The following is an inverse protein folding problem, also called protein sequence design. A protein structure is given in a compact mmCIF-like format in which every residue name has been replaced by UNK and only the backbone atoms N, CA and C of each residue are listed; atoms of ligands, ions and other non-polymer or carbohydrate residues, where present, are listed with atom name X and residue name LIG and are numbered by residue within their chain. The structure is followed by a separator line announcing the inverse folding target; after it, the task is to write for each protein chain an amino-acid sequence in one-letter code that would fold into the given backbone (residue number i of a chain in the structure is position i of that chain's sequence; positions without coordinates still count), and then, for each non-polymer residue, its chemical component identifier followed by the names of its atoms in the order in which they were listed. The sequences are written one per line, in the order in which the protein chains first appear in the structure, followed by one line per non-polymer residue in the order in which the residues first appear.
data_IF_921938503841
#
_entry.id   IF_921938503841
#
_cell.length_a   1.000
_cell.length_b   1.000
_cell.length_c   1.000
_cell.angle_alpha   90.00
_cell.angle_beta   90.00
_cell.angle_gamma   90.00
#
_symmetry.space_group_name_H-M   'P 1'
#
loop_
_entity.id
_entity.type
_entity.pdbx_description
1 polymer ?
#
# COMPACT_ATOMS: atom_id res chain seq x y z
N UNK A 1 -39.60 17.60 30.67
CA UNK A 1 -38.24 16.58 30.81
C UNK A 1 -37.59 16.51 29.30
N UNK A 2 -37.31 17.26 28.97
CA UNK A 2 -37.03 17.29 27.48
C UNK A 2 -35.33 17.20 26.58
N UNK A 3 -34.34 16.25 27.61
CA UNK A 3 -32.98 16.15 28.12
C UNK A 3 -32.76 15.16 27.78
N UNK A 4 -33.39 13.99 27.69
CA UNK A 4 -32.38 12.32 28.16
C UNK A 4 -32.63 11.64 26.45
N UNK A 5 -33.43 11.92 25.56
CA UNK A 5 -33.80 10.94 24.78
C UNK A 5 -33.23 11.68 23.44
N UNK A 6 -31.82 11.88 23.17
CA UNK A 6 -30.74 12.17 22.50
C UNK A 6 -29.53 11.29 22.19
N UNK A 7 -29.42 10.53 22.90
CA UNK A 7 -28.40 9.21 22.57
C UNK A 7 -28.45 7.90 21.90
N UNK A 8 -29.81 8.02 21.28
CA UNK A 8 -29.51 6.77 20.48
C UNK A 8 -29.64 7.08 18.95
N UNK A 9 -29.01 6.71 17.91
CA UNK A 9 -28.52 7.24 16.75
C UNK A 9 -27.43 8.10 16.13
N UNK A 10 -26.36 7.84 16.45
CA UNK A 10 -25.15 8.73 16.21
C UNK A 10 -25.36 8.23 14.86
N UNK A 11 -25.85 8.89 13.49
CA UNK A 11 -25.65 8.49 12.11
C UNK A 11 -24.60 7.61 11.59
N UNK A 12 -24.37 6.46 10.80
CA UNK A 12 -23.13 5.56 10.55
C UNK A 12 -21.85 5.93 10.21
N UNK A 13 -22.22 7.54 9.16
CA UNK A 13 -21.09 8.00 8.53
C UNK A 13 -20.00 8.90 9.82
N UNK A 14 -20.46 8.93 11.08
CA UNK A 14 -20.23 9.77 12.34
C UNK A 14 -19.32 8.59 12.61
N UNK A 15 -19.42 7.51 12.59
CA UNK A 15 -18.85 5.93 13.02
C UNK A 15 -17.74 6.01 12.55
N UNK A 16 -17.57 5.90 11.07
CA UNK A 16 -16.75 5.31 10.01
C UNK A 16 -15.72 6.85 9.64
N UNK A 17 -16.16 8.08 10.14
CA UNK A 17 -15.25 9.06 10.29
C UNK A 17 -14.32 9.01 11.83
N UNK A 18 -14.79 8.20 12.87
CA UNK A 18 -14.55 8.05 14.03
C UNK A 18 -13.25 6.85 13.88
N UNK A 19 -13.60 5.90 13.43
CA UNK A 19 -12.65 5.24 12.82
C UNK A 19 -11.01 5.42 12.21
N UNK A 20 -11.40 5.89 11.36
CA UNK A 20 -10.64 6.45 10.25
C UNK A 20 -9.48 7.65 10.99
N UNK A 21 -10.42 8.53 12.22
CA UNK A 21 -9.70 9.38 12.83
C UNK A 21 -8.76 8.73 14.49
N UNK A 22 -8.95 7.62 14.03
CA UNK A 22 -8.53 6.90 15.67
C UNK A 22 -7.33 6.12 14.59
N UNK A 23 -7.57 5.63 13.88
CA UNK A 23 -6.07 5.09 13.21
C UNK A 23 -4.95 5.95 12.49
N UNK A 24 -5.50 6.78 11.99
CA UNK A 24 -4.74 7.99 11.51
C UNK A 24 -4.03 8.49 13.22
N UNK A 25 -4.87 8.71 14.31
CA UNK A 25 -4.08 9.48 15.36
C UNK A 25 -3.34 8.26 16.29
N UNK A 26 -3.49 7.15 16.23
CA UNK A 26 -2.83 5.88 16.13
C UNK A 26 -1.69 6.05 15.70
N UNK A 27 -1.17 5.98 13.97
CA UNK A 27 -0.68 5.30 13.32
C UNK A 27 0.20 6.09 12.04
N UNK A 28 -0.49 7.31 12.02
CA UNK A 28 -0.59 8.44 10.89
C UNK A 28 -0.11 7.65 9.54
N UNK A 29 -1.34 6.91 9.15
CA UNK A 29 -1.62 6.56 8.13
C UNK A 29 -2.38 7.55 6.93
N UNK A 30 -3.02 8.63 7.98
CA UNK A 30 -3.98 9.21 7.12
C UNK A 30 -5.46 9.04 7.28
N UNK A 31 -6.30 9.99 7.29
CA UNK A 31 -7.92 9.52 6.78
C UNK A 31 -7.93 8.58 5.87
N UNK A 32 -8.23 7.56 6.14
CA UNK A 32 -9.38 6.31 5.29
C UNK A 32 -10.48 7.31 4.96
N UNK A 33 -10.85 6.97 3.72
CA UNK A 33 -12.34 7.51 2.83
C UNK A 33 -13.51 6.08 4.04
N UNK A 34 -14.48 7.07 3.90
CA UNK A 34 -15.25 5.99 4.96
C UNK A 34 -16.21 5.05 3.63
N UNK A 35 -15.93 4.85 2.74
CA UNK A 35 -16.54 3.64 1.80
C UNK A 35 -15.22 2.38 2.41
N UNK A 36 -14.02 3.10 2.62
CA UNK A 36 -13.39 1.62 2.74
C UNK A 36 -13.17 1.41 3.98
N UNK A 37 -13.19 2.47 5.10
CA UNK A 37 -13.69 1.99 6.11
C UNK A 37 -14.69 0.95 6.28
N UNK A 38 -15.93 1.32 5.79
CA UNK A 38 -17.27 0.17 5.77
C UNK A 38 -17.04 -0.37 5.32
N UNK A 39 -16.27 -1.30 4.29
CA UNK A 39 -15.84 -1.99 3.42
C UNK A 39 -15.32 -3.04 4.41
N UNK A 40 -14.47 -2.24 4.69
CA UNK A 40 -13.60 -3.25 5.64
C UNK A 40 -14.17 -4.10 7.00
N UNK A 41 -14.74 -3.37 7.65
CA UNK A 41 -16.20 -3.36 8.79
C UNK A 41 -17.25 -4.77 7.92
N UNK A 42 -17.64 -4.43 7.25
CA UNK A 42 -18.56 -5.31 6.45
C UNK A 42 -17.36 -6.81 5.92
N UNK A 43 -15.97 -6.86 5.29
CA UNK A 43 -15.47 -7.52 4.91
C UNK A 43 -15.13 -8.63 6.21
N UNK A 44 -15.21 -7.89 7.55
CA UNK A 44 -15.20 -9.22 8.59
C UNK A 44 -16.36 -9.83 8.90
N UNK A 45 -17.59 -9.62 8.55
CA UNK A 45 -18.94 -10.39 8.62
C UNK A 45 -19.01 -11.09 7.45
N UNK A 46 -18.71 -11.20 6.33
CA UNK A 46 -18.18 -12.28 5.35
C UNK A 46 -17.73 -12.04 4.28
N UNK A 47 -17.59 -12.53 3.14
CA UNK A 47 -16.45 -12.16 1.89
C UNK A 47 -17.76 -11.48 1.21
N UNK A 48 -18.52 -11.17 0.70
CA UNK A 48 -19.50 -9.97 0.16
C UNK A 48 -19.45 -8.96 0.72
N UNK A 49 -18.97 -8.14 0.72
CA UNK A 49 -18.52 -6.45 0.65
C UNK A 49 -19.65 -5.46 0.01
N UNK A 50 -20.59 -6.14 -0.80
CA UNK A 50 -21.23 -5.30 -1.56
C UNK A 50 -22.63 -5.45 -1.02
N UNK A 51 -22.55 -5.92 -0.13
CA UNK A 51 -24.37 -5.54 0.49
C UNK A 51 -24.59 -4.42 1.51
N UNK A 52 -25.72 -4.14 1.07
CA UNK A 52 -26.61 -2.75 1.98
C UNK A 52 -26.58 -2.72 3.24
N UNK A 53 -25.66 -2.17 4.05
CA UNK A 53 -25.80 -1.79 5.55
C UNK A 53 -26.98 -1.90 5.93
N UNK A 54 -28.15 -1.50 5.61
CA UNK A 54 -29.53 -1.52 6.31
C UNK A 54 -30.00 -3.26 6.85
N UNK A 55 -29.92 -4.35 5.78
CA UNK A 55 -29.90 -5.43 5.51
C UNK A 55 -28.91 -6.21 6.71
N UNK A 56 -27.65 -5.22 6.12
CA UNK A 56 -26.32 -6.32 7.39
C UNK A 56 -26.48 -6.73 8.83
N UNK A 57 -27.51 -5.36 9.52
CA UNK A 57 -27.65 -5.09 10.38
C UNK A 57 -28.84 -5.14 11.12
N UNK A 58 -30.12 -5.74 10.28
CA UNK A 58 -31.36 -5.82 10.94
C UNK A 58 -31.35 -7.62 11.29
N UNK A 59 -32.45 -7.91 11.99
CA UNK A 59 -32.85 -9.05 12.36
C UNK A 59 -32.88 -10.35 11.82
N UNK A 60 -32.83 -10.38 10.40
CA UNK A 60 -33.90 -10.85 9.46
C UNK A 60 -32.34 -11.71 8.30
N UNK A 61 -30.82 -11.51 8.69
CA UNK A 61 -30.20 -11.72 7.58
C UNK A 61 -29.82 -13.02 8.28
N UNK A 62 -30.25 -14.24 7.94
CA UNK A 62 -29.52 -15.70 7.73
C UNK A 62 -28.43 -16.22 6.81
N UNK A 63 -27.49 -14.98 6.54
CA UNK A 63 -26.38 -15.60 5.68
C UNK A 63 -25.95 -15.70 6.67
N UNK A 64 -24.59 -17.10 6.57
CA UNK A 64 -23.70 -17.77 7.02
C UNK A 64 -22.52 -16.17 7.80
N UNK A 65 -22.52 -15.94 8.61
CA UNK A 65 -21.86 -14.83 9.49
C UNK A 65 -20.73 -15.11 10.00
N UNK A 66 -19.43 -15.00 9.38
CA UNK A 66 -18.25 -15.71 9.79
C UNK A 66 -17.96 -15.49 11.62
N UNK A 67 -18.44 -14.07 12.22
CA UNK A 67 -18.67 -13.67 13.51
C UNK A 67 -20.12 -13.75 14.34
N UNK A 68 -20.86 -14.97 14.87
CA UNK A 68 -22.22 -15.19 15.17
C UNK A 68 -22.09 -14.13 16.49
N UNK A 69 -22.47 -13.86 16.83
CA UNK A 69 -23.49 -13.64 18.39
C UNK A 69 -22.72 -12.34 18.72
N UNK A 70 -22.04 -11.16 17.90
CA UNK A 70 -21.28 -9.89 18.23
C UNK A 70 -22.39 -8.44 18.09
N UNK A 71 -22.70 -8.15 18.85
CA UNK A 71 -23.48 -6.48 18.78
C UNK A 71 -22.47 -5.64 17.98
N UNK A 72 -23.47 -5.10 17.13
CA UNK A 72 -23.00 -3.63 15.87
C UNK A 72 -22.02 -2.70 16.67
N UNK A 73 -21.79 -2.71 17.73
CA UNK A 73 -20.92 -2.16 18.57
C UNK A 73 -19.30 -2.49 18.57
N UNK A 74 -19.28 -4.05 18.94
CA UNK A 74 -18.42 -4.86 18.85
C UNK A 74 -18.04 -5.49 17.28
N UNK A 75 -18.61 -5.23 16.41
CA UNK A 75 -18.46 -5.23 14.81
C UNK A 75 -17.88 -4.26 14.53
N UNK A 76 -18.37 -3.16 14.88
CA UNK A 76 -16.84 -1.77 14.76
C UNK A 76 -15.75 -1.94 15.30
N UNK A 77 -15.89 -2.04 16.72
CA UNK A 77 -14.76 -1.67 17.21
C UNK A 77 -14.03 -2.73 16.96
N UNK A 78 -14.67 -4.74 16.48
CA UNK A 78 -13.48 -5.67 15.75
C UNK A 78 -12.72 -5.22 14.61
N UNK A 79 -13.82 -4.27 13.96
CA UNK A 79 -13.52 -4.19 12.17
C UNK A 79 -12.24 -2.76 12.79
N UNK A 80 -12.23 -2.07 13.05
CA UNK A 80 -10.90 -0.64 13.97
C UNK A 80 -10.00 -1.42 13.97
N UNK A 81 -10.19 -2.46 15.04
CA UNK A 81 -8.73 -3.23 15.40
C UNK A 81 -8.34 -3.78 14.19
N UNK A 82 -8.84 -4.90 13.62
CA UNK A 82 -8.31 -5.64 12.39
C UNK A 82 -7.87 -4.61 11.27
N UNK A 83 -8.45 -3.41 10.85
CA UNK A 83 -8.03 -2.04 10.22
C UNK A 83 -6.40 -1.52 10.61
N UNK A 84 -6.81 -1.64 11.85
CA UNK A 84 -5.54 -0.78 12.64
C UNK A 84 -3.90 -1.63 12.11
N UNK A 85 -4.45 -3.46 12.69
CA UNK A 85 -3.45 -4.26 12.08
C UNK A 85 -2.91 -4.23 11.02
N UNK A 86 -4.11 -4.15 10.04
CA UNK A 86 -3.94 -4.37 8.12
C UNK A 86 -2.72 -3.12 7.86
N UNK A 87 -3.51 -2.18 8.45
CA UNK A 87 -2.06 -0.49 8.48
C UNK A 87 -0.95 -0.54 8.62
N UNK A 88 -0.98 -1.14 10.34
CA UNK A 88 0.91 -1.93 10.39
C UNK A 88 1.61 -2.61 9.74
N UNK A 89 0.39 -3.94 9.24
CA UNK A 89 1.27 -4.50 7.72
C UNK A 89 1.87 -3.78 6.88
N UNK A 90 0.93 -2.96 6.79
CA UNK A 90 1.38 -2.17 5.31
C UNK A 90 2.53 -1.01 5.62
N UNK A 91 2.40 -0.45 6.84
CA UNK A 91 3.75 0.26 6.62
C UNK A 91 4.71 -0.26 7.40
N UNK A 92 4.53 -1.26 7.98
CA UNK A 92 6.39 -1.30 8.26
C UNK A 92 6.42 -2.84 7.19
N UNK A 93 6.02 -3.66 6.78
CA UNK A 93 6.48 -4.81 6.06
C UNK A 93 6.11 -4.64 4.79
N UNK A 94 5.16 -3.91 4.01
CA UNK A 94 4.49 -3.55 2.90
C UNK A 94 5.29 -2.51 2.21
N UNK A 95 5.74 -1.45 2.91
CA UNK A 95 6.75 -0.36 2.30
C UNK A 95 5.89 0.70 1.71
N UNK A 96 4.13 0.57 2.48
CA UNK A 96 3.36 1.74 2.31
C UNK A 96 3.39 2.65 3.61
N UNK A 97 3.48 3.90 2.87
CA UNK A 97 3.46 4.94 4.60
C UNK A 97 2.57 5.66 4.63
N UNK A 98 1.57 5.90 3.72
CA UNK A 98 -0.08 6.75 4.20
C UNK A 98 -0.51 6.12 3.23
N UNK A 99 -1.91 6.20 3.42
CA UNK A 99 -3.42 5.98 2.85
C UNK A 99 -3.06 6.33 1.20
N UNK A 100 -2.85 7.93 0.84
CA UNK A 100 -3.15 8.54 -0.35
C UNK A 100 -1.84 7.82 -0.95
N UNK A 101 -0.96 6.96 -0.55
CA UNK A 101 0.35 6.38 -1.61
C UNK A 101 -0.16 4.86 -1.26
N UNK A 102 -1.32 4.18 -1.12
CA UNK A 102 -1.70 2.78 -1.21
C UNK A 102 -2.39 2.71 -2.90
N UNK A 103 -1.98 1.51 -3.38
CA UNK A 103 -2.39 1.94 -5.00
C UNK A 103 -3.50 1.78 -5.03
N UNK A 104 -4.42 0.86 -4.46
CA UNK A 104 -6.05 0.05 -4.47
C UNK A 104 -6.77 0.70 -3.42
N UNK A 105 -7.05 0.75 -2.70
CA UNK A 105 -8.05 1.01 -1.68
C UNK A 105 -8.62 -0.40 -1.31
N UNK A 106 -9.22 -1.44 -2.20
CA UNK A 106 -9.63 -2.70 -2.24
C UNK A 106 -8.69 -3.43 -1.45
N UNK A 107 -7.35 -3.14 -1.66
CA UNK A 107 -6.37 -4.32 -1.42
C UNK A 107 -6.32 -4.02 0.74
N UNK A 108 -6.33 -2.91 0.76
CA UNK A 108 -6.97 -2.68 2.51
C UNK A 108 -8.23 -3.06 3.34
N UNK A 109 -8.82 -3.00 2.49
CA UNK A 109 -10.07 -4.35 2.83
C UNK A 109 -9.93 -5.93 2.74
N UNK A 110 -9.22 -5.75 1.94
CA UNK A 110 -8.63 -7.65 1.79
C UNK A 110 -8.20 -7.71 2.82
N UNK A 111 -7.16 -6.91 3.41
CA UNK A 111 -5.81 -7.05 4.25
C UNK A 111 -6.99 -6.79 5.78
N UNK A 112 -7.66 -6.22 5.79
CA UNK A 112 -8.64 -5.68 7.18
C UNK A 112 -9.46 -7.40 7.46
N UNK A 113 -10.07 -7.79 6.68
CA UNK A 113 -10.57 -9.46 6.55
C UNK A 113 -9.77 -10.14 6.92
N UNK A 114 -8.01 -10.37 6.28
CA UNK A 114 -7.37 -11.52 6.91
C UNK A 114 -6.91 -11.06 8.12
N UNK A 115 -6.42 -10.24 8.56
CA UNK A 115 -6.30 -9.83 10.50
C UNK A 115 -7.21 -9.65 10.96
N UNK A 116 -8.77 -9.97 10.56
CA UNK A 116 -9.77 -9.60 11.69
C UNK A 116 -10.03 -11.65 11.51
N UNK A 117 -9.61 -12.58 10.77
CA UNK A 117 -9.48 -13.83 11.25
C UNK A 117 -8.21 -14.01 11.99
N UNK A 118 -7.04 -13.58 11.30
CA UNK A 118 -5.63 -13.85 11.93
C UNK A 118 -5.28 -13.00 12.63
N UNK A 119 -5.45 -12.51 14.08
CA UNK A 119 -4.44 -11.05 14.39
C UNK A 119 -3.34 -11.67 14.36
N UNK A 120 -2.59 -12.36 14.70
CA UNK A 120 -1.21 -13.05 14.65
C UNK A 120 -0.67 -13.65 13.85
N UNK A 121 -0.66 -13.04 12.07
CA UNK A 121 -0.56 -14.56 11.55
C UNK A 121 0.99 -14.72 11.57
N UNK A 122 1.50 -15.90 11.17
CA UNK A 122 2.74 -16.78 11.37
C UNK A 122 3.54 -15.98 10.36
N UNK A 123 5.01 -15.58 11.02
CA UNK A 123 6.29 -14.70 9.83
C UNK A 123 6.40 -15.30 8.43
N UNK A 124 5.54 -16.60 8.21
CA UNK A 124 6.17 -16.84 6.48
C UNK A 124 4.76 -16.62 6.14
N UNK A 125 3.51 -16.34 6.69
CA UNK A 125 2.25 -16.43 6.10
C UNK A 125 2.15 -14.50 5.72
N UNK A 126 2.76 -13.65 6.99
CA UNK A 126 3.19 -12.35 6.38
C UNK A 126 4.17 -12.29 5.39
N UNK A 127 5.34 -12.73 5.20
CA UNK A 127 6.24 -12.79 4.25
C UNK A 127 5.35 -13.22 2.59
N UNK A 128 4.58 -14.13 2.52
CA UNK A 128 3.72 -14.42 1.53
C UNK A 128 2.58 -13.55 1.18
N UNK A 129 1.66 -12.59 2.08
CA UNK A 129 0.76 -12.01 2.43
C UNK A 129 1.44 -11.13 1.72
N UNK A 130 2.91 -10.42 1.98
CA UNK A 130 2.95 -9.37 1.18
C UNK A 130 3.41 -8.81 0.19
N UNK A 131 3.78 -10.68 -0.35
CA UNK A 131 4.25 -11.12 -2.01
C UNK A 131 3.20 -10.73 -2.41
N UNK A 132 1.87 -11.43 -2.04
CA UNK A 132 0.69 -11.60 -2.65
C UNK A 132 0.01 -9.63 -2.68
N UNK A 133 0.31 -9.01 -1.80
CA UNK A 133 0.00 -7.53 -1.41
C UNK A 133 0.37 -6.82 -3.10
N UNK A 134 1.66 -7.16 -3.26
CA UNK A 134 2.40 -5.90 -4.68
C UNK A 134 1.92 -6.69 -6.21
N UNK A 135 1.80 -8.19 -6.41
CA UNK A 135 1.31 -8.85 -7.11
C UNK A 135 -0.13 -8.52 -7.53
N UNK A 136 -1.27 -8.17 -6.30
CA UNK A 136 -2.55 -7.65 -6.40
C UNK A 136 -2.26 -6.21 -6.91
N UNK A 137 -1.43 -5.53 -6.44
CA UNK A 137 -0.99 -4.30 -7.41
C UNK A 137 -0.80 -4.11 -8.91
N UNK A 138 -0.12 -4.45 -9.22
CA UNK A 138 0.70 -4.99 -10.54
C UNK A 138 -0.11 -5.62 -11.46
N UNK A 139 -1.03 -6.01 -11.04
CA UNK A 139 -2.01 -6.73 -11.75
C UNK A 139 -3.33 -5.60 -11.98
N UNK A 140 -3.52 -5.19 -10.79
CA UNK A 140 -4.55 -4.27 -10.99
C UNK A 140 -6.00 -5.03 -10.66
N UNK A 141 -7.05 -4.24 -10.60
CA UNK A 141 -8.67 -5.25 -10.27
C UNK A 141 -9.22 -5.34 -11.93
N UNK A 142 -8.48 -4.46 -12.84
CA UNK A 142 -9.22 -4.70 -14.65
C UNK A 142 -9.02 -6.34 -15.30
N UNK A 143 -7.60 -6.51 -15.16
CA UNK A 143 -7.21 -7.51 -15.41
C UNK A 143 -7.48 -8.85 -15.46
N UNK A 144 -7.38 -9.06 -14.20
CA UNK A 144 -7.71 -10.48 -13.70
C UNK A 144 -9.60 -10.37 -13.36
N UNK A 145 -10.28 -9.41 -13.03
CA UNK A 145 -11.37 -9.16 -12.44
C UNK A 145 -12.40 -7.96 -12.76
N UNK A 146 -12.00 -7.83 -13.80
CA UNK A 146 -12.98 -6.70 -14.62
C UNK A 146 -13.37 -5.57 -13.87
N UNK A 147 -13.75 -5.51 -12.63
CA UNK A 147 -13.86 -4.41 -11.79
C UNK A 147 -13.20 -4.55 -10.22
N UNK A 148 -12.92 -3.13 -9.27
CA UNK A 148 -12.70 -3.14 -8.07
C UNK A 148 -13.45 -4.14 -7.52
N UNK A 149 -14.60 -3.77 -7.30
CA UNK A 149 -15.90 -4.15 -6.61
C UNK A 149 -15.71 -5.63 -7.00
N UNK A 150 -15.84 -6.17 -7.75
CA UNK A 150 -15.29 -8.28 -7.86
C UNK A 150 -14.10 -8.19 -7.74
N UNK A 151 -13.13 -7.60 -7.82
CA UNK A 151 -12.11 -7.88 -7.27
C UNK A 151 -11.91 -8.13 -5.70
N UNK A 152 -12.32 -7.04 -5.30
CA UNK A 152 -12.13 -6.98 -3.38
C UNK A 152 -13.65 -8.40 -2.70
N UNK A 153 -14.51 -8.37 -3.67
CA UNK A 153 -15.50 -9.64 -3.03
C UNK A 153 -14.97 -11.20 -3.39
N UNK A 154 -14.45 -10.75 -4.64
CA UNK A 154 -13.09 -12.44 -5.19
C UNK A 154 -12.32 -12.69 -4.37
N UNK A 155 -11.43 -11.98 -4.44
CA UNK A 155 -10.70 -12.16 -2.95
C UNK A 155 -10.78 -11.95 -1.45
N UNK A 156 -11.31 -11.24 -0.96
CA UNK A 156 -12.28 -11.50 0.16
C UNK A 156 -12.90 -13.09 0.55
N UNK A 157 -13.45 -13.53 -0.71
CA UNK A 157 -13.92 -15.31 -0.28
C UNK A 157 -12.94 -15.89 -0.21
N UNK A 158 -11.65 -15.61 -0.49
CA UNK A 158 -10.48 -16.46 -0.42
C UNK A 158 -10.21 -16.96 0.85
N UNK A 159 -10.25 -15.78 2.03
CA UNK A 159 -10.14 -15.50 3.31
C UNK A 159 -11.27 -16.85 3.79
N UNK A 160 -10.98 -17.60 4.68
CA UNK A 160 -12.17 -18.21 5.37
C UNK A 160 -11.48 -18.30 6.69
N UNK A 161 -12.31 -18.91 7.80
CA UNK A 161 -11.90 -19.32 9.55
C UNK A 161 -10.97 -20.18 9.34
N UNK A 162 -10.21 -20.10 10.44
CA UNK A 162 -9.22 -21.07 10.94
C UNK A 162 -8.58 -22.04 9.84
N UNK A 163 -8.43 -21.87 8.65
CA UNK A 163 -7.23 -21.77 7.63
C UNK A 163 -6.40 -20.71 7.22
N UNK A 164 -5.38 -20.56 8.43
CA UNK A 164 -4.54 -19.40 7.83
C UNK A 164 -3.76 -19.51 6.52
N UNK A 165 -2.80 -20.53 6.55
CA UNK A 165 -2.02 -20.86 5.37
C UNK A 165 -2.76 -21.24 4.25
N UNK A 166 -4.34 -21.75 4.00
CA UNK A 166 -4.38 -22.55 2.80
C UNK A 166 -5.53 -21.04 2.44
N UNK A 167 -5.91 -19.52 3.32
CA UNK A 167 -6.21 -18.39 3.08
C UNK A 167 -5.16 -17.78 2.21
N UNK A 168 -4.17 -17.72 2.58
CA UNK A 168 -2.85 -17.54 2.14
C UNK A 168 -2.49 -17.93 0.75
N UNK A 169 -2.28 -19.22 0.44
CA UNK A 169 -2.14 -20.01 -1.18
C UNK A 169 -3.38 -19.87 -1.23
N UNK A 170 -4.74 -19.87 -1.36
CA UNK A 170 -5.46 -19.04 -2.35
C UNK A 170 -5.68 -17.18 -2.73
N UNK A 171 -5.17 -17.09 -1.88
CA UNK A 171 -4.54 -15.73 -2.42
C UNK A 171 -3.04 -15.26 -3.22
N UNK A 172 -2.69 -16.14 -3.18
CA UNK A 172 -1.42 -16.15 -3.89
C UNK A 172 -1.67 -17.03 -5.32
N UNK A 173 -2.80 -17.79 -5.34
CA UNK A 173 -2.95 -17.99 -6.81
C UNK A 173 -4.15 -17.11 -7.51
N UNK A 174 -4.27 -15.89 -7.24
CA UNK A 174 -4.55 -14.57 -8.27
C UNK A 174 -3.85 -13.49 -7.61
N UNK A 175 -3.26 -12.79 -8.28
CA UNK A 175 -3.40 -12.90 -10.20
C UNK A 175 -2.45 -13.95 -10.30
N UNK A 176 -2.78 -14.95 -11.25
CA UNK A 176 -2.15 -15.76 -11.85
C UNK A 176 -1.25 -14.97 -12.60
N UNK A 177 -0.02 -14.30 -12.82
CA UNK A 177 0.78 -13.53 -13.54
C UNK A 177 2.34 -14.20 -12.58
N UNK A 178 3.15 -14.39 -13.56
CA UNK A 178 4.19 -14.87 -13.31
C UNK A 178 5.40 -13.66 -13.37
N UNK A 179 5.68 -12.96 -14.23
CA UNK A 179 6.02 -11.84 -14.87
C UNK A 179 4.88 -10.62 -14.69
N UNK A 180 5.40 -10.06 -13.91
CA UNK A 180 4.54 -8.69 -14.23
C UNK A 180 5.59 -7.65 -14.82
N UNK A 181 4.87 -6.87 -15.48
CA UNK A 181 5.50 -5.73 -16.21
C UNK A 181 5.62 -4.56 -15.24
N UNK A 182 6.68 -3.59 -15.24
CA UNK A 182 7.32 -2.37 -14.56
C UNK A 182 5.82 -1.50 -14.98
N UNK A 183 5.35 -0.30 -13.69
CA UNK A 183 4.48 0.24 -13.41
C UNK A 183 4.69 1.11 -14.74
N UNK A 184 4.06 1.56 -15.10
CA UNK A 184 3.98 2.56 -16.80
C UNK A 184 4.47 3.61 -16.00
N UNK A 185 5.71 4.24 -15.95
CA UNK A 185 7.25 5.58 -15.39
C UNK A 185 6.84 6.78 -16.80
N UNK A 186 5.89 6.42 -17.87
CA UNK A 186 6.03 7.72 -18.52
C UNK A 186 4.39 8.15 -18.72
N UNK A 187 3.92 8.13 -17.89
CA UNK A 187 2.14 7.92 -17.80
C UNK A 187 2.04 8.54 -16.67
N UNK A 188 2.83 9.09 -15.40
CA UNK A 188 2.89 9.50 -14.28
C UNK A 188 1.69 10.75 -13.82
N UNK A 189 0.68 10.17 -12.94
CA UNK A 189 -0.25 10.67 -12.45
C UNK A 189 0.16 11.02 -11.03
N UNK A 190 -0.18 11.82 -10.21
CA UNK A 190 0.21 11.40 -8.72
C UNK A 190 -1.69 10.71 -7.94
N UNK A 191 -2.47 10.53 -8.45
CA UNK A 191 -3.50 9.89 -8.47
C UNK A 191 -3.79 8.47 -9.06
N UNK A 192 -2.50 7.91 -9.82
CA UNK A 192 -3.13 6.81 -10.85
C UNK A 192 -2.15 5.96 -9.87
N UNK A 193 -2.57 4.39 -9.64
CA UNK A 193 -2.14 3.10 -9.14
C UNK A 193 -0.31 2.87 -9.33
N UNK A 194 -0.37 2.77 -10.76
CA UNK A 194 1.16 3.07 -11.19
C UNK A 194 1.91 3.70 -10.43
N UNK A 195 1.37 5.20 -10.87
CA UNK A 195 2.36 5.89 -10.15
C UNK A 195 2.60 6.35 -8.46
N UNK A 196 1.25 5.69 -7.84
CA UNK A 196 1.98 5.51 -6.55
C UNK A 196 2.65 4.43 -6.28
N UNK A 197 2.57 2.71 -6.87
CA UNK A 197 3.54 2.40 -7.10
C UNK A 197 5.39 2.80 -6.89
N UNK A 198 4.90 3.33 -8.01
CA UNK A 198 6.62 4.61 -8.23
C UNK A 198 6.82 5.33 -6.90
N UNK A 199 5.58 5.77 -5.98
CA UNK A 199 6.20 6.95 -5.12
C UNK A 199 6.38 5.83 -4.02
N UNK A 200 5.99 5.14 -3.48
CA UNK A 200 6.24 3.46 -2.75
C UNK A 200 7.55 3.54 -3.20
N UNK A 201 8.30 2.50 -4.23
CA UNK A 201 9.83 2.51 -4.68
C UNK A 201 10.39 3.68 -4.19
N UNK A 202 10.47 5.07 -4.75
CA UNK A 202 11.17 6.19 -4.22
C UNK A 202 11.27 6.46 -2.94
N UNK A 203 10.11 6.27 -1.82
CA UNK A 203 9.90 6.36 -0.62
C UNK A 203 10.88 5.23 0.09
N UNK A 204 10.94 4.08 -0.62
CA UNK A 204 11.80 2.91 -0.24
C UNK A 204 13.20 3.22 0.01
N UNK A 205 13.62 4.15 -0.94
CA UNK A 205 14.69 4.81 -0.97
C UNK A 205 15.14 5.80 0.46
N UNK A 206 14.29 5.88 1.09
CA UNK A 206 14.37 7.13 1.79
C UNK A 206 14.68 8.45 1.69
N UNK A 207 14.09 9.32 0.89
CA UNK A 207 13.96 10.89 0.27
C UNK A 207 14.63 11.23 2.25
N UNK A 208 15.92 12.29 1.90
CA UNK A 208 16.10 13.06 2.62
C UNK A 208 15.62 14.84 2.47
N UNK A 209 15.82 15.28 3.17
CA UNK A 209 15.54 17.07 3.73
C UNK A 209 16.69 17.33 2.57
N UNK A 210 16.62 18.13 1.70
CA UNK A 210 17.49 19.44 1.05
C UNK A 210 18.12 20.12 2.29
N UNK A 211 17.25 20.63 2.88
CA UNK A 211 17.71 21.73 4.13
C UNK A 211 19.01 20.97 5.05
N UNK A 212 18.01 19.84 5.86
CA UNK A 212 19.16 18.71 7.14
C UNK A 212 19.33 18.00 6.76
N UNK A 213 19.11 17.48 5.44
CA UNK A 213 20.12 16.07 4.66
C UNK A 213 19.45 14.98 5.70
N UNK A 214 18.58 14.61 6.82
CA UNK A 214 18.34 14.16 7.06
C UNK A 214 16.89 13.45 6.64
N UNK A 215 16.82 11.88 6.59
CA UNK A 215 16.18 10.90 6.21
C UNK A 215 14.83 11.26 6.09
N UNK A 216 13.86 11.47 5.85
CA UNK A 216 12.31 11.95 6.39
C UNK A 216 11.81 10.82 6.82
N UNK A 217 11.03 10.98 7.82
CA UNK A 217 9.99 10.53 8.66
C UNK A 217 8.78 10.08 8.41
N UNK A 218 8.02 9.22 8.52
CA UNK A 218 6.96 8.71 8.69
C UNK A 218 5.93 10.05 9.27
N UNK A 219 6.21 11.05 10.49
CA UNK A 219 5.48 11.72 10.91
C UNK A 219 5.93 12.89 10.07
N UNK A 220 7.31 13.19 9.21
CA UNK A 220 7.17 14.58 8.61
C UNK A 220 6.43 14.19 7.43
N UNK A 221 5.82 13.05 6.74
CA UNK A 221 4.97 12.76 5.70
C UNK A 221 3.51 13.06 6.06
N UNK A 222 3.18 13.02 7.28
CA UNK A 222 1.86 13.35 7.74
C UNK A 222 1.53 14.74 8.25
N UNK A 223 2.65 15.65 8.60
CA UNK A 223 2.57 16.73 8.91
C UNK A 223 2.42 17.64 7.47
N UNK A 224 3.45 17.23 6.20
CA UNK A 224 3.11 17.38 4.61
C UNK A 224 1.72 16.84 4.09
N UNK A 225 1.05 16.29 4.65
CA UNK A 225 -0.29 15.84 4.20
C UNK A 225 -1.58 16.47 4.80
N UNK A 226 -2.04 17.41 4.30
CA UNK A 226 -3.29 18.06 5.81
C UNK A 226 -4.47 16.70 5.50
N UNK A 227 -5.26 16.67 6.47
CA UNK A 227 -6.40 15.64 6.57
C UNK A 227 -7.40 16.40 4.99
N UNK A 228 -7.45 14.61 4.36
CA UNK A 228 -7.84 14.96 3.06
C UNK A 228 -7.03 15.54 1.89
N UNK A 229 -5.65 15.60 2.10
CA UNK A 229 -5.08 15.82 0.80
C UNK A 229 -4.69 14.64 0.09
N UNK A 230 -3.95 15.19 -0.60
CA UNK A 230 -3.39 14.11 -1.83
C UNK A 230 -1.81 14.17 -1.87
N UNK A 231 -1.01 12.93 -2.50
CA UNK A 231 -0.43 12.92 -3.05
C UNK A 231 0.40 13.63 -3.42
N UNK A 232 -0.04 14.81 -4.35
CA UNK A 232 0.18 16.40 -4.70
C UNK A 232 0.88 17.20 -4.10
N UNK A 233 0.69 17.05 -2.80
CA UNK A 233 1.47 17.46 -1.80
C UNK A 233 2.59 17.44 -1.37
N UNK A 234 2.88 16.43 -1.33
CA UNK A 234 4.56 15.92 -1.53
C UNK A 234 5.27 14.97 -2.27
N UNK A 235 4.90 15.69 -3.69
CA UNK A 235 5.68 15.18 -5.10
C UNK A 235 5.81 16.78 -6.32
N UNK A 236 6.49 17.24 -5.80
CA UNK A 236 7.11 18.02 -6.90
C UNK A 236 7.73 18.02 -8.11
N UNK A 237 7.36 18.96 -9.12
CA UNK A 237 8.13 18.87 -10.52
C UNK A 237 9.36 19.34 -10.17
N UNK A 238 10.27 18.80 -10.79
CA UNK A 238 11.50 19.56 -11.00
C UNK A 238 11.91 20.51 -11.99
N UNK A 239 11.58 19.92 -13.62
CA UNK A 239 11.63 21.11 -14.78
C UNK A 239 10.06 21.34 -14.41
N UNK A 240 9.87 22.93 -14.23
CA UNK A 240 7.97 23.66 -14.65
C UNK A 240 7.99 23.90 -16.35
N UNK A 241 8.69 23.59 -17.06
CA UNK A 241 9.08 23.83 -18.41
C UNK A 241 9.11 21.61 -18.72
N UNK A 242 8.25 21.37 -19.33
CA UNK A 242 8.79 19.77 -19.76
C UNK A 242 9.54 19.59 -21.17
N UNK A 243 10.16 19.09 -21.63
CA UNK A 243 10.28 18.31 -22.92
C UNK A 243 9.76 18.33 -23.76
N UNK A 244 9.84 18.21 -25.03
CA UNK A 244 8.49 17.92 -25.92
C UNK A 244 8.96 16.40 -26.14
N UNK A 245 7.63 15.73 -25.88
CA UNK A 245 7.86 14.05 -25.42
C UNK A 245 8.39 13.23 -24.16
N UNK A 246 8.51 14.44 -23.33
CA UNK A 246 8.65 13.95 -21.92
C UNK A 246 7.02 14.40 -20.74
N UNK A 247 6.23 14.12 -21.03
CA UNK A 247 5.64 15.00 -20.48
C UNK A 247 5.00 13.71 -19.44
N UNK A 248 4.54 14.13 -18.63
CA UNK A 248 4.14 13.01 -17.16
C UNK A 248 5.57 11.89 -17.18
N UNK A 249 6.57 12.26 -17.40
CA UNK A 249 7.32 11.05 -17.05
C UNK A 249 7.53 11.00 -15.52
N UNK A 250 8.20 10.16 -14.64
CA UNK A 250 7.99 9.98 -13.23
C UNK A 250 9.49 10.57 -13.13
N UNK A 251 10.52 10.73 -13.95
CA UNK A 251 12.04 11.55 -14.28
C UNK A 251 12.06 12.64 -13.63
N UNK A 252 10.40 13.58 -13.82
CA UNK A 252 10.17 14.91 -13.31
C UNK A 252 9.32 15.14 -12.14
N UNK A 253 9.47 14.18 -11.28
CA UNK A 253 8.66 14.20 -10.18
C UNK A 253 9.96 13.41 -9.20
N UNK A 254 9.78 14.50 -7.75
CA UNK A 254 10.20 14.17 -6.96
C UNK A 254 9.89 14.13 -5.14
N UNK A 255 10.26 13.41 -4.62
CA UNK A 255 9.22 13.68 -3.13
C UNK A 255 10.28 14.35 -2.23
N UNK A 256 9.23 15.49 -1.81
CA UNK A 256 9.61 16.48 -1.13
C UNK A 256 8.73 17.05 0.10
N UNK A 257 9.58 16.83 1.52
CA UNK A 257 8.50 17.55 2.58
C UNK A 257 8.67 19.00 3.18
N UNK A 258 9.56 19.54 2.22
CA UNK A 258 10.14 21.18 2.40
C UNK A 258 8.80 21.69 2.79
N UNK A 259 8.99 22.52 4.01
CA UNK A 259 8.23 23.76 4.20
C UNK A 259 8.18 25.16 3.40
N UNK A 260 7.63 25.65 2.65
CA UNK A 260 7.97 26.98 1.83
C UNK A 260 7.53 26.41 -0.06
N UNK A 261 8.82 27.68 -0.61
CA UNK A 261 8.60 27.61 -1.54
C UNK A 261 8.97 26.34 -2.49
N UNK A 262 8.41 25.20 -2.88
CA UNK A 262 8.38 24.44 -4.27
C UNK A 262 9.44 25.46 -5.28
N UNK A 263 10.60 24.34 -5.27
CA UNK A 263 11.94 24.24 -6.07
C UNK A 263 12.98 23.48 -5.77
N UNK A 264 12.84 22.32 -6.23
CA UNK A 264 13.32 20.79 -6.65
C UNK A 264 14.60 21.29 -7.29
N UNK A 265 14.46 21.73 -8.67
CA UNK A 265 15.31 21.75 -9.30
C UNK A 265 16.66 22.69 -8.49
N UNK A 266 16.38 24.11 -7.72
CA UNK A 266 17.18 25.07 -6.91
C UNK A 266 17.52 24.23 -6.20
N UNK A 267 17.41 23.55 -5.19
CA UNK A 267 17.60 22.42 -4.42
C UNK A 267 18.92 21.70 -4.59
N UNK A 268 17.84 21.05 -5.89
CA UNK A 268 19.17 20.15 -6.45
C UNK A 268 21.01 21.11 -6.77
N UNK A 269 20.27 21.93 -7.25
CA UNK A 269 21.78 22.80 -7.73
C UNK A 269 22.40 22.94 -6.50
N UNK A 270 21.68 23.42 -5.20
CA UNK A 270 22.48 24.30 -4.30
C UNK A 270 23.35 23.24 -3.81
N UNK A 271 23.22 21.46 -3.95
CA UNK A 271 23.90 20.54 -3.41
C UNK A 271 25.21 20.43 -4.67
N UNK A 272 25.19 20.81 -5.65
CA UNK A 272 26.13 21.13 -6.37
C UNK A 272 27.47 22.33 -5.82
N UNK A 273 27.10 23.03 -5.43
CA UNK A 273 27.50 24.95 -4.97
C UNK A 273 28.16 24.28 -3.92
N UNK A 274 27.49 23.19 -2.75
CA UNK A 274 27.67 23.00 -1.37
C UNK A 274 29.37 22.00 -1.44
N UNK A 275 30.19 23.07 -1.34
CA UNK A 275 31.38 22.87 -1.17
C UNK A 275 32.28 21.82 0.40
N UNK A 276 31.25 21.58 0.77
CA UNK A 276 31.53 20.55 2.01
C UNK A 276 30.87 19.07 2.11
N UNK A 277 31.51 18.25 2.41
CA UNK A 277 30.53 16.87 2.65
C UNK A 277 29.87 16.45 1.39
N UNK A 278 31.17 15.89 0.46
CA UNK A 278 30.55 14.87 -0.56
C UNK A 278 29.81 13.78 -0.85
N UNK A 279 29.93 12.86 0.73
CA UNK A 279 29.60 11.66 0.77
C UNK A 279 28.13 12.03 0.97
N UNK A 280 27.73 13.08 2.28
CA UNK A 280 26.36 13.73 2.31
C UNK A 280 25.31 14.02 1.51
N UNK A 281 25.63 14.90 0.49
CA UNK A 281 25.17 15.26 -1.02
C UNK A 281 24.95 14.38 -1.77
N UNK A 282 26.35 13.38 -1.84
CA UNK A 282 25.55 11.83 -2.64
C UNK A 282 24.32 11.01 -2.22
N UNK A 283 23.81 11.45 -0.59
CA UNK A 283 23.04 10.24 0.28
C UNK A 283 22.04 11.32 -0.60
N UNK A 284 22.01 11.77 -0.46
CA UNK A 284 20.61 13.05 -0.75
C UNK A 284 20.19 12.80 -1.59
N UNK A 285 20.94 13.05 -3.32
CA UNK A 285 20.95 12.71 -4.64
C UNK A 285 20.00 11.43 -4.36
N UNK A 286 21.00 10.31 -4.01
CA UNK A 286 20.63 9.17 -4.29
C UNK A 286 19.33 8.76 -3.58
N UNK A 287 18.97 9.40 -2.66
CA UNK A 287 17.68 9.09 -1.87
C UNK A 287 16.06 9.73 -2.74
N UNK A 288 16.86 10.77 -4.03
CA UNK A 288 15.95 11.08 -4.55
C UNK A 288 16.11 10.58 -6.24
N UNK A 289 16.61 9.31 -6.36
CA UNK A 289 17.31 9.05 -7.56
C UNK A 289 17.72 9.61 -8.51
N UNK A 290 18.69 10.95 -7.92
CA UNK A 290 19.74 11.43 -9.11
C UNK A 290 20.94 11.36 -8.80
N UNK A 291 22.01 11.24 -9.84
CA UNK A 291 23.24 10.69 -10.00
C UNK A 291 24.24 12.28 -9.50
N UNK A 292 25.16 11.98 -9.34
CA UNK A 292 26.08 13.59 -10.11
C UNK A 292 26.13 13.55 -11.39
N UNK A 293 26.02 12.81 -12.44
CA UNK A 293 25.61 13.32 -13.82
C UNK A 293 24.39 13.23 -14.06
N UNK A 294 23.33 13.36 -13.71
CA UNK A 294 22.19 14.04 -13.87
C UNK A 294 22.15 15.34 -13.21
N UNK A 295 22.88 15.53 -11.87
CA UNK A 295 22.99 16.94 -11.29
C UNK A 295 23.67 17.88 -12.49
N UNK A 296 24.41 17.50 -12.81
CA UNK A 296 25.52 18.18 -13.84
C UNK A 296 24.88 18.52 -15.30
N UNK A 297 24.18 17.17 -15.78
CA UNK A 297 23.06 17.75 -16.71
C UNK A 297 22.16 18.65 -16.48
N UNK A 298 21.26 18.83 -15.57
CA UNK A 298 20.35 19.84 -14.76
C UNK A 298 21.37 21.45 -14.97
N UNK A 299 22.81 21.50 -14.15
CA UNK A 299 23.26 22.69 -14.01
C UNK A 299 23.59 23.09 -15.55
N UNK A 300 24.18 22.34 -16.62
CA UNK A 300 23.94 22.88 -17.83
C UNK A 300 22.50 23.09 -18.94
N UNK A 301 21.39 22.61 -18.62
CA UNK A 301 20.26 23.08 -18.42
C UNK A 301 20.08 21.96 -19.51
N UNK A 302 20.24 20.71 -20.04
CA UNK A 302 19.81 19.86 -20.49
C UNK A 302 19.31 18.79 -19.77
N UNK A 303 17.91 19.48 -20.19
CA UNK A 303 16.66 18.95 -19.57
C UNK A 303 16.60 17.60 -20.05
N UNK A 304 16.89 17.05 -21.50
CA UNK A 304 16.20 15.26 -21.74
C UNK A 304 17.26 14.56 -21.30
N UNK A 305 18.82 15.40 -21.30
CA UNK A 305 19.34 14.37 -20.91
C UNK A 305 19.33 13.77 -19.23
N UNK A 306 18.91 14.90 -18.37
CA UNK A 306 18.24 14.81 -17.40
C UNK A 306 17.33 14.21 -17.25
N UNK A 307 15.98 14.25 -17.56
CA UNK A 307 14.81 13.42 -17.53
C UNK A 307 15.45 12.00 -18.19
N UNK A 308 15.86 11.52 -19.12
CA UNK A 308 16.41 10.22 -19.26
C UNK A 308 17.29 9.46 -18.43
N UNK A 309 18.12 10.26 -18.14
CA UNK A 309 19.22 9.79 -17.04
C UNK A 309 18.19 9.29 -15.59
N UNK A 310 17.52 10.37 -15.21
CA UNK A 310 16.76 9.61 -14.06
C UNK A 310 15.99 8.48 -14.11
N UNK A 311 15.27 8.71 -15.24
CA UNK A 311 14.70 7.86 -15.92
C UNK A 311 14.62 6.73 -15.81
N UNK A 312 16.07 6.49 -16.35
CA UNK A 312 16.74 4.84 -15.83
C UNK A 312 17.07 4.68 -14.74
N UNK A 313 17.52 5.24 -13.30
CA UNK A 313 17.74 5.23 -12.49
C UNK A 313 16.18 5.17 -11.60
N UNK A 314 15.09 5.45 -11.89
CA UNK A 314 13.67 5.27 -11.30
C UNK A 314 13.58 3.91 -11.92
N UNK A 315 13.45 3.45 -12.85
CA UNK A 315 13.51 2.25 -13.28
C UNK A 315 13.94 0.82 -12.52
N UNK A 316 15.18 1.47 -12.16
CA UNK A 316 16.04 0.16 -11.35
C UNK A 316 15.61 0.79 -10.20
N UNK A 317 15.17 1.39 -9.77
CA UNK A 317 14.97 1.73 -8.32
C UNK A 317 13.60 0.70 -7.60
N UNK A 318 12.60 0.81 -8.88
CA UNK A 318 11.11 0.47 -8.78
C UNK A 318 11.44 -1.19 -9.17
N UNK A 319 12.33 -1.79 -10.04
CA UNK A 319 12.95 -2.87 -10.23
C UNK A 319 13.21 -3.22 -8.72
N UNK A 320 14.51 -3.09 -7.96
CA UNK A 320 14.96 -3.37 -7.59
C UNK A 320 13.84 -3.88 -6.07
N UNK A 321 13.36 -2.48 -5.64
CA UNK A 321 12.20 -2.69 -4.92
C UNK A 321 10.57 -3.88 -4.95
N UNK A 322 10.44 -4.00 -6.28
CA UNK A 322 9.85 -4.67 -6.71
C UNK A 322 9.89 -5.87 -6.40
N UNK A 323 11.35 -6.49 -6.96
CA UNK A 323 12.22 -7.26 -6.76
C UNK A 323 12.53 -8.02 -4.87
N UNK A 324 12.57 -7.18 -4.41
CA UNK A 324 12.87 -7.34 -2.68
C UNK A 324 11.54 -7.97 -2.41
N UNK A 325 10.43 -7.20 -2.72
CA UNK A 325 9.63 -7.11 -1.95
C UNK A 325 8.11 -8.11 -2.39
N UNK A 326 8.34 -8.44 -3.30
CA UNK A 326 7.63 -9.90 -4.66
C UNK A 326 8.60 -11.00 -4.34
N UNK A 327 9.70 -11.01 -3.87
CA UNK A 327 10.44 -11.99 -3.89
C UNK A 327 9.88 -12.93 -4.48
N UNK A 328 9.66 -12.88 -5.85
CA UNK A 328 9.59 -13.92 -7.30
C UNK A 328 10.44 -14.73 -7.40
N UNK A 329 11.80 -15.10 -6.86
CA UNK A 329 12.93 -16.20 -7.34
C UNK A 329 12.85 -17.03 -6.52
N UNK A 330 11.57 -17.13 -4.88
CA UNK A 330 11.81 -17.98 -4.42
C UNK A 330 10.34 -18.39 -4.14
N UNK A 331 10.27 -19.91 -4.03
CA UNK A 331 9.38 -20.68 -4.13
C UNK A 331 7.89 -20.34 -3.27
N UNK A 332 6.86 -20.56 -3.12
CA UNK A 332 5.96 -19.82 -2.38
C UNK A 332 5.19 -20.64 -1.53
N UNK A 333 6.11 -21.83 -1.23
CA UNK A 333 5.75 -22.87 -0.27
C UNK A 333 5.53 -22.45 1.01
N UNK A 334 4.00 -23.63 1.32
CA UNK A 334 3.96 -23.09 2.75
C UNK A 334 4.54 -23.65 3.89
N UNK A 335 4.86 -22.89 4.93
CA UNK A 335 5.82 -22.70 5.91
C UNK A 335 5.54 -24.06 6.43
N UNK A 336 6.81 -24.90 6.71
CA UNK A 336 7.47 -26.22 7.08
C UNK A 336 6.51 -26.88 7.89
N UNK A 337 6.38 -26.06 9.18
CA UNK A 337 5.30 -25.89 10.27
C UNK A 337 3.36 -26.57 9.79
N UNK A 338 3.39 -26.26 8.49
CA UNK A 338 1.95 -26.62 7.26
C UNK A 338 2.21 -27.45 6.78
N UNK A 339 3.25 -28.27 6.94
CA UNK A 339 3.37 -29.66 5.44
C UNK A 339 3.13 -30.37 6.87
N UNK A 340 2.52 -31.14 6.26
CA UNK A 340 1.55 -32.53 7.54
C UNK A 340 2.86 -33.96 6.68
N UNK A 341 4.09 -33.86 7.67
CA UNK A 341 5.10 -34.81 6.91
C UNK A 341 4.28 -36.09 7.71
N UNK A 342 3.39 -36.27 8.22
CA UNK A 342 2.57 -36.94 9.25
C UNK A 342 1.56 -37.95 8.52
N UNK A 343 1.95 -38.71 7.17
CA UNK A 343 0.91 -38.88 6.18
C UNK A 343 1.55 -40.24 6.14
N UNK A 344 1.42 -41.79 6.94
CA UNK A 344 1.79 -42.66 7.08
C UNK A 344 1.14 -43.54 5.78
N UNK A 345 0.42 -43.07 4.93
CA UNK A 345 -0.37 -43.60 3.70
C UNK A 345 0.39 -43.74 2.66
N UNK A 346 1.77 -44.08 2.22
CA UNK A 346 2.22 -44.78 1.45
C UNK A 346 2.52 -46.03 1.93
N UNK A 347 1.31 -47.08 2.31
CA UNK A 347 1.39 -48.59 2.06
C UNK A 347 2.23 -48.59 0.83
N UNK A 348 3.49 -48.65 0.02
CA UNK A 348 3.75 -49.75 -0.96
C UNK A 348 3.03 -51.08 -0.62
N UNK A 349 2.36 -51.60 -1.32
CA UNK A 349 1.70 -52.87 -1.43
C UNK A 349 2.56 -53.60 -2.50
N UNK A 350 3.80 -53.86 -1.43
CA UNK A 350 4.88 -55.04 -1.91
C UNK A 350 4.17 -56.12 -1.78
N UNK A 351 3.10 -56.56 -2.32
CA UNK A 351 3.17 -57.82 -2.34
C UNK A 351 3.73 -59.14 -3.32
N UNK A 352 4.84 -59.68 -2.55
CA UNK A 352 5.83 -60.59 -3.11
C UNK A 352 5.15 -61.70 -2.93
N UNK A 353 5.23 -62.30 -4.32
CA UNK A 353 5.51 -63.87 -4.82
C UNK A 353 4.98 -63.93 -6.60
#
# INVERSE_FOLDING_TARGET
NDCQTRAQEAEPSSRFERISEAIDEERGFGLIDEDTVLRAVLARRGGDVTREIRLEFGEHTQAARDFPGGSAESAYREGERALSRAVAFLQEEVGVPHFVLLPYRYLLVVLARFFAHYPEPSPGNRALLRRWFWRAALAGPVTPFGSWTFAMRTLATRISADDETGSIQRLLELPRVQDFALPKLTQFRTSNADSRIVLCALWSLGPRSFTTREPYTRQNLVDAIPPGGTTAEVVERILRVEPEGHHSWAANRIVSLEEGQRNAAANLLQLADSLFDRQEARAVLASHAVSEEQLSALARGDAVGFLKGRQRLIEQAVRDFLSRITETQFEDTPPLDSLNLDDPDEERDDSVA
#
